data_IF_300734665910
#
_entry.id   IF_300734665910
#
_cell.length_a   1.000
_cell.length_b   1.000
_cell.length_c   1.000
_cell.angle_alpha   90.00
_cell.angle_beta   90.00
_cell.angle_gamma   90.00
#
_symmetry.space_group_name_H-M   'P 1'
#
loop_
_entity.id
_entity.type
_entity.pdbx_description
1 polymer ?
#
# COMPACT_ATOMS: atom_id res chain seq x y z
N UNK A 1 -5.99 17.73 1.24
CA UNK A 1 -5.91 18.89 -0.10
C UNK A 1 -7.21 18.38 -1.05
N UNK A 2 -7.59 16.95 -1.55
CA UNK A 2 -8.82 17.40 -2.21
C UNK A 2 -10.27 18.05 -1.45
N UNK A 3 -10.34 17.92 0.04
CA UNK A 3 -11.30 18.54 0.56
C UNK A 3 -11.19 19.89 0.76
N UNK A 4 -10.00 20.27 1.25
CA UNK A 4 -9.54 21.86 1.20
C UNK A 4 -9.25 22.68 0.29
N UNK A 5 -9.25 22.37 -1.18
CA UNK A 5 -9.14 22.54 -2.39
C UNK A 5 -10.49 22.99 -2.61
N UNK A 6 -11.26 22.04 -2.08
CA UNK A 6 -12.98 22.33 -2.32
C UNK A 6 -13.52 23.19 -1.48
N UNK A 7 -12.89 23.66 -0.72
CA UNK A 7 -13.54 25.30 0.98
C UNK A 7 -13.52 24.37 1.72
N UNK A 8 -13.48 23.31 2.35
CA UNK A 8 -13.64 22.70 3.54
C UNK A 8 -12.30 22.98 4.27
N UNK A 9 -12.71 23.53 5.47
CA UNK A 9 -12.00 23.63 6.74
C UNK A 9 -11.26 21.85 7.35
N UNK A 10 -9.97 21.80 6.81
CA UNK A 10 -9.15 20.71 7.32
C UNK A 10 -8.15 21.05 8.41
N UNK A 11 -8.50 19.86 8.91
CA UNK A 11 -7.26 19.76 10.26
C UNK A 11 -6.06 18.24 9.68
N UNK A 12 -5.12 18.42 9.43
CA UNK A 12 -5.03 16.83 9.20
C UNK A 12 -3.81 16.86 10.97
N UNK A 13 -4.81 15.56 11.45
CA UNK A 13 -3.58 14.96 12.27
C UNK A 13 -2.75 13.61 12.21
N UNK A 14 -1.36 13.87 12.87
CA UNK A 14 -0.44 12.98 12.68
C UNK A 14 0.60 12.43 13.56
N UNK A 15 0.75 11.43 14.32
CA UNK A 15 1.46 11.15 15.34
C UNK A 15 3.31 10.86 15.13
N UNK A 16 3.57 10.90 14.25
CA UNK A 16 4.94 10.86 13.32
C UNK A 16 5.19 12.70 13.36
N UNK A 17 6.49 12.88 13.82
CA UNK A 17 7.42 14.14 13.59
C UNK A 17 7.23 14.75 11.93
N UNK A 18 7.52 13.82 11.51
CA UNK A 18 7.35 14.50 9.92
C UNK A 18 6.10 13.54 9.32
N UNK A 19 5.41 14.35 8.26
CA UNK A 19 5.01 13.86 7.40
C UNK A 19 5.60 12.85 6.20
N UNK A 20 4.74 11.78 5.91
CA UNK A 20 5.21 11.22 4.38
C UNK A 20 6.35 9.87 5.17
N UNK A 21 6.77 9.46 6.19
CA UNK A 21 7.62 8.58 6.58
C UNK A 21 7.01 7.56 5.82
N UNK A 22 6.17 7.37 5.44
CA UNK A 22 6.16 6.03 4.57
C UNK A 22 5.97 5.96 3.06
N UNK A 23 5.58 7.24 2.51
CA UNK A 23 6.01 7.29 1.17
C UNK A 23 7.80 7.69 1.37
N UNK A 24 8.23 7.89 2.17
CA UNK A 24 9.99 8.15 2.52
C UNK A 24 10.67 6.45 1.59
N UNK A 25 10.03 5.76 2.19
CA UNK A 25 10.68 4.24 2.55
C UNK A 25 10.34 3.78 1.08
N UNK A 26 8.90 4.05 0.16
CA UNK A 26 8.57 3.33 -0.78
C UNK A 26 9.98 3.23 -2.05
N UNK A 27 9.60 2.53 -2.66
CA UNK A 27 10.47 2.37 -3.88
C UNK A 27 11.89 2.44 -3.71
N UNK A 28 11.81 1.98 -2.45
CA UNK A 28 13.44 1.99 -1.78
C UNK A 28 13.94 3.41 -1.74
N UNK A 29 13.20 4.26 -1.32
CA UNK A 29 13.51 6.09 -1.00
C UNK A 29 13.10 6.73 -2.35
N UNK A 30 12.72 6.01 -3.16
CA UNK A 30 12.80 7.22 -4.63
C UNK A 30 10.76 7.29 -4.83
N UNK A 31 10.30 6.81 -4.09
CA UNK A 31 8.40 7.07 -4.05
C UNK A 31 7.85 6.64 -5.82
N UNK A 32 7.51 5.30 -5.31
CA UNK A 32 6.64 4.56 -7.07
C UNK A 32 5.61 5.11 -6.34
N UNK A 33 5.53 6.38 -7.04
CA UNK A 33 4.03 7.52 -7.30
C UNK A 33 2.85 6.51 -8.03
N UNK A 34 2.83 5.83 -8.88
CA UNK A 34 1.50 5.49 -10.00
C UNK A 34 2.39 3.87 -10.75
N UNK A 35 1.55 3.49 -11.40
CA UNK A 35 1.73 3.13 -12.19
C UNK A 35 1.02 3.58 -13.86
N UNK A 36 2.08 3.96 -14.67
CA UNK A 36 1.46 4.85 -16.13
C UNK A 36 1.05 3.37 -16.69
N UNK A 37 -0.48 2.91 -17.06
CA UNK A 37 -1.24 2.06 -17.27
C UNK A 37 -2.69 2.65 -17.44
N UNK A 38 -3.80 1.76 -17.98
CA UNK A 38 -4.66 2.12 -18.00
C UNK A 38 -5.95 1.54 -17.28
N UNK A 39 -7.03 1.98 -16.77
CA UNK A 39 -8.00 1.40 -15.72
C UNK A 39 -8.51 0.20 -15.85
N UNK A 40 -8.30 -0.61 -16.98
CA UNK A 40 -8.55 -2.00 -17.14
C UNK A 40 -7.46 -2.29 -16.33
N UNK A 41 -6.05 -2.31 -16.91
CA UNK A 41 -5.00 -2.89 -16.02
C UNK A 41 -5.17 -2.45 -15.31
N UNK A 42 -5.04 -1.82 -14.31
CA UNK A 42 -5.01 -1.58 -12.75
C UNK A 42 -5.97 -2.56 -12.31
N UNK A 43 -7.31 -2.57 -12.65
CA UNK A 43 -8.67 -3.37 -11.95
C UNK A 43 -7.83 -4.95 -12.52
N UNK A 44 -7.73 -5.01 -13.26
CA UNK A 44 -6.96 -6.58 -13.74
C UNK A 44 -6.30 -7.03 -13.08
N UNK A 45 -4.61 -6.23 -12.43
CA UNK A 45 -3.66 -6.48 -11.47
C UNK A 45 -4.13 -6.26 -9.90
N UNK A 46 -5.66 -6.31 -9.80
CA UNK A 46 -6.28 -6.55 -8.50
C UNK A 46 -6.70 -7.77 -8.22
N UNK A 47 -5.99 -8.54 -7.35
CA UNK A 47 -6.74 -10.10 -7.19
C UNK A 47 -8.01 -9.83 -7.18
N UNK A 48 -8.24 -9.08 -5.61
CA UNK A 48 -9.82 -9.29 -4.94
C UNK A 48 -10.15 -7.56 -4.95
N UNK A 49 -11.47 -8.20 -5.29
CA UNK A 49 -12.73 -7.07 -4.67
C UNK A 49 -11.95 -5.66 -5.85
N UNK A 50 -11.71 -6.30 -6.76
CA UNK A 50 -10.93 -4.76 -7.95
C UNK A 50 -12.24 -4.01 -8.55
N UNK A 51 -13.47 -4.37 -8.40
CA UNK A 51 -14.41 -3.68 -8.67
C UNK A 51 -14.80 -2.85 -7.96
N UNK A 52 -15.11 -2.81 -6.77
CA UNK A 52 -14.95 -1.83 -5.67
C UNK A 52 -14.07 -0.40 -5.58
N UNK A 53 -13.07 -0.50 -6.79
CA UNK A 53 -12.24 0.41 -6.89
C UNK A 53 -13.15 1.26 -8.11
N UNK A 54 -13.36 0.98 -8.85
CA UNK A 54 -13.99 1.18 -10.49
C UNK A 54 -14.31 2.91 -10.23
N UNK A 55 -14.92 2.79 -9.02
CA UNK A 55 -15.40 4.56 -9.02
C UNK A 55 -14.44 5.62 -8.92
N UNK A 56 -13.53 4.85 -7.89
CA UNK A 56 -12.46 5.73 -7.51
C UNK A 56 -10.96 5.85 -8.68
N UNK A 57 -11.15 4.93 -9.37
CA UNK A 57 -10.02 5.62 -10.65
C UNK A 57 -10.69 6.14 -11.32
N UNK A 58 -12.22 5.54 -11.84
CA UNK A 58 -12.84 6.74 -12.97
C UNK A 58 -13.19 8.23 -12.40
N UNK A 59 -13.01 8.67 -10.55
CA UNK A 59 -12.29 9.74 -10.36
C UNK A 59 -11.43 10.26 -10.35
N UNK A 60 -10.56 9.35 -10.28
CA UNK A 60 -8.95 9.90 -9.74
C UNK A 60 -7.80 8.63 -10.56
N UNK A 61 -7.30 8.78 -11.80
CA UNK A 61 -6.74 7.47 -12.01
C UNK A 61 -5.48 8.03 -12.33
N UNK A 62 -4.51 6.50 -12.66
CA UNK A 62 -3.29 6.80 -13.01
C UNK A 62 -2.48 8.13 -13.79
N UNK A 63 -3.26 8.84 -14.45
CA UNK A 63 -3.11 9.64 -15.18
C UNK A 63 -3.03 11.13 -14.65
N UNK A 64 -4.23 11.15 -13.51
CA UNK A 64 -4.89 11.97 -13.07
C UNK A 64 -3.55 12.28 -11.89
N UNK A 65 -2.98 11.24 -11.13
CA UNK A 65 -2.43 10.96 -9.93
C UNK A 65 -0.40 11.73 -11.15
N UNK A 66 -0.82 11.11 -11.95
CA UNK A 66 0.60 11.56 -12.78
C UNK A 66 0.42 13.48 -13.19
N UNK A 67 -0.31 13.71 -13.55
CA UNK A 67 -0.69 14.93 -13.70
C UNK A 67 -0.82 16.26 -12.61
N UNK A 68 -1.21 15.45 -11.28
CA UNK A 68 -1.24 15.91 -9.92
C UNK A 68 -0.27 16.34 -9.56
N UNK A 69 0.83 15.50 -9.37
CA UNK A 69 2.02 15.66 -9.00
C UNK A 69 3.47 16.63 -10.02
N UNK A 70 2.44 16.60 -11.42
CA UNK A 70 3.52 17.18 -12.24
C UNK A 70 3.59 18.67 -12.23
N UNK A 71 1.68 19.16 -11.90
CA UNK A 71 1.24 20.34 -11.56
C UNK A 71 1.90 20.65 -10.23
N UNK A 72 2.51 20.23 -9.53
CA UNK A 72 2.81 20.89 -8.04
C UNK A 72 4.59 20.70 -8.00
N UNK A 73 4.94 20.51 -9.54
CA UNK A 73 6.35 20.48 -9.66
C UNK A 73 7.09 19.67 -9.42
N UNK A 74 6.55 18.77 -9.49
CA UNK A 74 7.65 17.06 -9.54
C UNK A 74 7.27 16.75 -10.77
N UNK A 75 8.57 16.80 -11.36
CA UNK A 75 8.98 15.78 -13.18
C UNK A 75 9.08 14.42 -12.36
N UNK A 76 8.29 13.49 -13.80
CA UNK A 76 8.02 12.16 -13.52
C UNK A 76 8.84 11.65 -14.55
N UNK A 77 8.76 9.93 -14.13
CA UNK A 77 9.46 9.41 -15.58
C UNK A 77 9.12 7.81 -15.56
N UNK A 78 8.54 7.17 -16.57
CA UNK A 78 8.10 6.30 -16.33
C UNK A 78 9.02 4.84 -16.45
N UNK A 79 9.29 4.24 -15.83
CA UNK A 79 10.75 2.70 -15.67
C UNK A 79 9.48 1.42 -16.17
N UNK A 80 10.58 0.60 -16.88
CA UNK A 80 10.55 -0.77 -16.72
C UNK A 80 9.42 -1.21 -15.72
N UNK A 81 8.56 -1.95 -16.33
CA UNK A 81 6.70 -2.32 -16.15
C UNK A 81 5.99 -1.27 -15.93
N UNK A 82 6.40 -0.25 -16.19
CA UNK A 82 4.91 1.49 -16.32
C UNK A 82 5.28 1.63 -14.83
N UNK A 83 6.08 1.43 -14.12
CA UNK A 83 6.31 2.44 -13.06
C UNK A 83 6.55 3.70 -12.92
N UNK A 84 6.15 4.77 -11.97
CA UNK A 84 6.34 5.97 -12.23
C UNK A 84 6.97 6.49 -11.20
N UNK A 85 7.89 7.03 -11.12
CA UNK A 85 8.76 7.33 -10.09
C UNK A 85 9.23 9.47 -10.98
N UNK A 86 9.34 9.98 -9.36
CA UNK A 86 9.87 11.12 -9.90
C UNK A 86 11.62 11.28 -10.37
N UNK A 87 11.78 12.22 -11.19
CA UNK A 87 12.75 12.33 -12.37
C UNK A 87 14.11 12.21 -11.05
N UNK A 88 14.54 13.06 -10.35
CA UNK A 88 15.15 13.10 -9.32
C UNK A 88 15.84 11.43 -8.20
N UNK A 89 14.55 10.61 -8.31
CA UNK A 89 14.97 9.64 -7.79
C UNK A 89 14.85 9.82 -6.10
N UNK A 90 14.35 10.71 -5.74
CA UNK A 90 13.92 10.99 -4.20
C UNK A 90 12.44 11.48 -3.51
N UNK A 91 12.43 10.54 -2.77
CA UNK A 91 10.73 10.46 -2.37
C UNK A 91 10.90 11.68 -1.78
N UNK A 92 11.71 12.44 -1.18
CA UNK A 92 11.45 13.96 -0.32
C UNK A 92 11.07 15.01 -1.41
N UNK A 93 11.00 15.40 -2.32
CA UNK A 93 10.46 15.74 -3.65
C UNK A 93 9.16 15.78 -3.76
N UNK A 94 8.93 14.35 -3.50
CA UNK A 94 7.22 14.26 -3.51
C UNK A 94 6.18 14.47 -2.09
N UNK A 95 7.02 14.38 -1.00
CA UNK A 95 6.67 14.96 0.15
C UNK A 95 6.51 16.47 0.22
N UNK A 96 7.76 16.85 0.29
CA UNK A 96 8.25 18.29 0.15
C UNK A 96 6.45 19.20 -0.95
N UNK A 97 6.60 18.58 -1.76
CA UNK A 97 5.38 19.05 -2.82
C UNK A 97 4.46 18.70 -2.63
N UNK A 98 3.50 17.61 -1.45
CA UNK A 98 2.46 17.80 -0.86
C UNK A 98 2.42 18.26 0.41
N UNK A 99 3.33 18.85 1.14
CA UNK A 99 3.71 19.51 2.01
C UNK A 99 3.36 21.11 1.73
N UNK A 100 4.11 21.33 0.77
CA UNK A 100 4.31 22.99 0.45
C UNK A 100 2.32 23.45 -0.42
N UNK A 101 1.87 22.16 -1.10
CA UNK A 101 0.70 22.02 -1.52
C UNK A 101 0.11 22.27 -0.10
N UNK A 102 -0.23 21.56 0.55
CA UNK A 102 -1.18 21.78 2.10
C UNK A 102 -1.18 23.04 2.97
N UNK A 103 0.46 23.50 2.42
CA UNK A 103 0.61 25.23 3.49
C UNK A 103 -0.19 26.14 2.50
N UNK A 104 -0.80 25.69 1.01
CA UNK A 104 -0.46 27.21 0.69
C UNK A 104 -2.55 26.84 0.41
N UNK A 105 -3.29 25.84 0.88
CA UNK A 105 -4.46 25.24 1.27
C UNK A 105 -4.95 25.57 3.00
N UNK A 106 -3.63 26.05 3.43
CA UNK A 106 -4.07 26.37 4.67
C UNK A 106 -4.27 25.25 6.08
N UNK A 107 -3.87 24.21 5.50
CA UNK A 107 -4.01 23.31 6.36
C UNK A 107 -2.66 22.79 7.30
N UNK A 108 -3.72 23.16 8.53
CA UNK A 108 -2.40 22.78 10.06
C UNK A 108 -2.32 21.49 9.94
N UNK A 109 -1.37 20.83 10.64
CA UNK A 109 -1.05 19.50 10.51
C UNK A 109 -1.06 19.61 12.49
N UNK A 110 -1.17 18.73 13.15
CA UNK A 110 -1.48 18.33 14.62
C UNK A 110 -0.38 17.76 14.61
N UNK A 111 0.71 17.54 15.25
CA UNK A 111 1.37 16.42 15.96
C UNK A 111 0.79 15.81 17.23
N UNK A 112 -0.50 14.75 16.55
CA UNK A 112 -1.36 14.32 17.95
C UNK A 112 -1.14 12.69 17.28
N UNK A 113 -1.65 11.78 18.40
CA UNK A 113 -2.18 10.44 17.75
C UNK A 113 -3.53 10.39 18.21
N UNK A 114 -4.60 10.40 16.74
CA UNK A 114 -6.05 10.11 17.44
C UNK A 114 -6.30 8.51 17.54
N UNK A 115 -6.97 8.66 19.34
CA UNK A 115 -7.65 7.29 19.83
C UNK A 115 -8.95 6.56 19.39
N UNK A 116 -9.76 7.82 19.32
CA UNK A 116 -11.13 7.36 18.91
C UNK A 116 -11.93 8.96 17.79
N UNK A 117 -13.16 8.02 17.40
CA UNK A 117 -13.51 9.07 16.75
C UNK A 117 -15.10 9.15 17.34
N UNK A 118 -15.23 10.68 18.14
CA UNK A 118 -16.56 10.61 18.66
C UNK A 118 -17.48 11.22 17.88
N UNK A 119 -19.00 10.26 18.44
CA UNK A 119 -20.20 10.82 17.82
C UNK A 119 -21.13 11.00 19.13
N UNK A 120 -21.95 12.18 18.21
CA UNK A 120 -22.70 12.88 19.48
C UNK A 120 -23.91 12.83 18.50
N UNK A 121 -25.32 12.26 18.79
CA UNK A 121 -26.70 12.00 18.48
C UNK A 121 -26.76 10.75 16.94
N UNK A 122 -25.56 10.11 16.93
CA UNK A 122 -25.12 9.50 15.98
C UNK A 122 -24.45 10.34 14.74
N UNK A 123 -23.80 11.54 14.87
CA UNK A 123 -23.15 11.87 13.78
C UNK A 123 -21.48 12.44 14.44
N UNK A 124 -20.62 12.27 13.82
CA UNK A 124 -19.49 12.45 14.39
C UNK A 124 -19.08 14.43 14.94
N UNK A 125 -18.99 14.05 16.11
CA UNK A 125 -18.76 15.54 16.68
C UNK A 125 -17.68 15.85 16.85
N UNK A 126 -16.70 15.06 16.93
CA UNK A 126 -14.44 15.22 16.91
C UNK A 126 -14.35 13.64 16.86
N UNK A 127 -12.86 14.07 16.80
CA UNK A 127 -11.47 13.72 17.23
C UNK A 127 -10.93 13.96 18.45
N UNK A 128 -10.75 12.38 19.32
CA UNK A 128 -10.33 12.14 20.60
C UNK A 128 -8.37 12.13 20.80
N UNK A 129 -7.88 12.84 20.57
CA UNK A 129 -6.25 12.58 20.61
C UNK A 129 -5.67 12.60 22.23
N UNK A 130 -4.29 12.48 21.89
CA UNK A 130 -3.24 12.22 23.10
C UNK A 130 -3.30 13.96 23.56
N UNK A 131 -3.32 15.08 23.19
CA UNK A 131 -3.48 16.23 22.96
C UNK A 131 -4.26 16.94 23.35
N UNK A 132 -5.78 16.32 23.46
CA UNK A 132 -7.33 16.79 23.56
C UNK A 132 -8.33 16.67 22.22
N UNK A 133 -9.41 17.09 22.40
CA UNK A 133 -9.99 17.09 21.42
C UNK A 133 -10.25 17.65 20.33
N UNK A 134 -10.80 17.34 19.22
CA UNK A 134 -10.58 18.25 17.89
C UNK A 134 -12.38 18.16 17.26
N UNK A 135 -12.92 19.06 17.52
CA UNK A 135 -14.21 18.96 17.18
C UNK A 135 -14.16 19.06 15.37
N UNK A 136 -15.04 18.10 14.92
CA UNK A 136 -15.01 18.55 13.72
C UNK A 136 -16.59 17.47 13.54
N UNK A 137 -16.85 17.94 11.97
CA UNK A 137 -18.52 17.30 11.81
C UNK A 137 -18.01 15.83 10.61
N UNK A 138 -16.88 15.99 10.22
CA UNK A 138 -16.35 14.70 9.46
C UNK A 138 -15.20 14.26 9.75
N UNK A 139 -14.54 13.17 9.56
CA UNK A 139 -13.67 12.77 10.09
C UNK A 139 -12.57 11.44 8.92
N UNK A 140 -11.38 11.56 8.35
CA UNK A 140 -11.45 10.49 7.24
C UNK A 140 -10.36 9.74 7.65
N UNK A 141 -10.45 8.71 7.80
CA UNK A 141 -9.58 7.71 8.37
C UNK A 141 -8.69 7.04 7.30
N UNK A 142 -7.36 7.35 7.86
CA UNK A 142 -6.22 7.62 6.82
C UNK A 142 -5.17 7.21 7.58
N UNK A 143 -5.17 6.84 8.09
CA UNK A 143 -4.00 5.92 8.86
C UNK A 143 -3.47 4.61 8.62
N UNK A 144 -3.34 4.19 7.48
CA UNK A 144 -2.51 3.21 6.66
C UNK A 144 -3.29 1.93 7.58
N UNK A 145 -2.22 0.80 6.49
CA UNK A 145 -2.66 -0.26 7.30
C UNK A 145 -2.01 -0.83 8.34
N UNK A 146 -1.25 -2.58 8.06
CA UNK A 146 -0.18 -2.76 9.41
C UNK A 146 1.14 -3.21 8.72
N UNK A 147 1.21 -2.83 7.64
CA UNK A 147 2.82 -2.66 7.04
C UNK A 147 3.88 -1.81 7.57
N UNK A 148 4.52 -2.21 7.78
CA UNK A 148 5.57 -1.30 8.40
C UNK A 148 5.22 -0.60 9.52
N UNK A 149 5.21 -0.84 10.94
CA UNK A 149 4.36 -0.21 11.91
C UNK A 149 5.23 1.10 12.54
N UNK A 150 6.75 0.69 12.29
CA UNK A 150 7.75 2.09 12.45
C UNK A 150 7.22 3.20 11.89
N UNK A 151 6.44 2.68 10.58
CA UNK A 151 6.11 4.31 10.15
C UNK A 151 4.58 4.90 10.20
N UNK A 152 3.96 4.25 11.44
CA UNK A 152 2.85 4.56 11.81
C UNK A 152 1.79 4.14 11.02
N UNK A 153 1.88 2.67 10.65
CA UNK A 153 0.94 1.96 9.96
C UNK A 153 0.49 0.47 11.36
N UNK A 154 -0.22 1.04 11.85
CA UNK A 154 -0.54 -0.09 12.97
C UNK A 154 -1.62 -0.71 13.42
N UNK A 155 -2.84 -0.23 12.49
CA UNK A 155 -4.00 -0.55 12.75
C UNK A 155 -4.87 0.29 13.13
N UNK A 156 -4.57 1.27 13.74
CA UNK A 156 -5.68 2.00 14.81
C UNK A 156 -6.76 2.16 13.68
N UNK A 157 -6.77 2.22 12.82
CA UNK A 157 -8.22 2.96 11.75
C UNK A 157 -8.98 1.90 12.16
N UNK A 158 -8.27 0.45 12.07
CA UNK A 158 -9.49 -1.02 11.97
C UNK A 158 -10.08 -0.54 13.36
N UNK A 159 -9.48 -0.57 14.28
CA UNK A 159 -10.68 -0.90 15.70
C UNK A 159 -11.15 0.54 15.69
N UNK A 160 -11.12 2.16 15.37
CA UNK A 160 -11.86 2.56 15.53
C UNK A 160 -12.93 2.51 14.54
N UNK A 161 -12.93 1.96 13.47
CA UNK A 161 -14.22 1.46 12.44
C UNK A 161 -14.98 0.53 13.01
N UNK A 162 -14.46 -0.85 13.92
CA UNK A 162 -15.22 -1.81 14.42
C UNK A 162 -15.83 -0.42 15.58
N UNK A 163 -15.24 0.04 16.57
CA UNK A 163 -15.74 1.04 17.48
C UNK A 163 -16.97 1.54 17.02
N UNK A 164 -16.79 2.04 15.94
CA UNK A 164 -18.13 2.78 15.26
C UNK A 164 -19.25 1.99 14.77
N UNK A 165 -18.85 0.69 14.93
CA UNK A 165 -20.13 -0.66 14.50
C UNK A 165 -20.10 -0.70 12.96
N UNK A 166 -18.75 -0.24 12.17
CA UNK A 166 -17.97 -0.92 11.16
C UNK A 166 -17.92 -2.37 10.99
N UNK A 167 -18.20 -3.25 10.26
CA UNK A 167 -17.67 -4.88 9.97
C UNK A 167 -16.05 -4.31 9.26
N UNK A 168 -15.63 -5.33 9.32
CA UNK A 168 -13.46 -4.90 9.63
C UNK A 168 -13.15 -6.83 9.62
N UNK A 169 -12.88 -7.08 8.15
CA UNK A 169 -12.79 -8.25 7.49
C UNK A 169 -10.94 -8.13 7.74
N UNK A 170 -10.55 -9.04 8.82
CA UNK A 170 -9.08 -9.20 9.44
C UNK A 170 -8.47 -8.98 8.18
N UNK A 171 -7.28 -7.92 8.11
CA UNK A 171 -6.39 -7.90 7.06
C UNK A 171 -5.46 -8.92 7.21
N UNK A 172 -4.95 -9.68 5.75
CA UNK A 172 -4.29 -10.84 5.54
C UNK A 172 -2.90 -10.24 4.80
N UNK A 173 -1.93 -10.93 5.41
CA UNK A 173 -0.48 -10.84 4.07
C UNK A 173 -0.46 -10.89 2.78
N UNK A 174 -0.25 -10.25 1.88
CA UNK A 174 -0.14 -9.56 0.63
C UNK A 174 1.69 -9.39 0.30
N UNK A 175 1.48 -9.72 -0.84
CA UNK A 175 2.78 -9.18 -1.23
C UNK A 175 3.63 -9.37 -0.22
N UNK A 176 4.07 -10.35 0.24
CA UNK A 176 4.79 -10.93 1.20
C UNK A 176 5.84 -12.04 0.85
N UNK A 177 7.77 -12.16 1.63
CA UNK A 177 7.95 -13.73 1.06
C UNK A 177 6.89 -15.00 2.01
N UNK A 178 7.32 -15.86 1.18
CA UNK A 178 7.31 -16.85 1.84
C UNK A 178 7.97 -17.72 2.77
N UNK A 179 7.70 -18.10 3.83
CA UNK A 179 8.38 -19.50 4.47
C UNK A 179 7.86 -21.47 3.40
N UNK A 180 9.47 -21.68 3.40
CA UNK A 180 9.11 -23.63 2.53
C UNK A 180 9.16 -24.44 3.57
N UNK A 181 8.69 -25.54 3.93
CA UNK A 181 9.10 -26.24 4.66
C UNK A 181 9.68 -27.41 4.35
N UNK A 182 10.59 -26.79 2.74
CA UNK A 182 12.15 -27.63 2.63
C UNK A 182 13.52 -26.81 3.21
N UNK A 183 14.32 -27.43 4.11
CA UNK A 183 15.14 -27.31 4.47
C UNK A 183 16.42 -26.77 3.78
N UNK A 184 16.03 -26.84 2.36
CA UNK A 184 17.55 -26.33 1.44
C UNK A 184 17.05 -25.30 1.06
N UNK A 185 16.44 -24.62 1.23
CA UNK A 185 15.97 -22.86 0.51
C UNK A 185 17.08 -22.24 1.39
N UNK A 186 16.74 -22.83 2.82
CA UNK A 186 18.04 -21.63 3.71
C UNK A 186 19.92 -22.32 3.35
N UNK A 187 20.07 -23.26 2.54
CA UNK A 187 21.25 -23.48 1.93
C UNK A 187 21.65 -22.55 0.70
N UNK A 188 20.59 -22.33 0.50
CA UNK A 188 20.36 -21.69 -1.11
C UNK A 188 20.57 -20.23 -0.80
N UNK A 189 20.08 -19.57 0.35
CA UNK A 189 20.24 -17.96 1.07
C UNK A 189 21.05 -16.91 0.18
N UNK A 190 19.98 -16.04 -0.46
CA UNK A 190 21.11 -15.18 -1.51
C UNK A 190 21.09 -15.66 -2.72
N UNK A 191 21.07 -16.69 -3.25
CA UNK A 191 21.17 -16.85 -4.75
C UNK A 191 19.42 -16.46 -5.20
N UNK A 192 19.46 -15.85 -6.40
CA UNK A 192 19.16 -15.22 -7.03
C UNK A 192 18.85 -15.96 -8.64
N UNK A 193 17.32 -16.10 -9.28
CA UNK A 193 17.01 -16.73 -10.09
C UNK A 193 16.66 -15.70 -11.13
N UNK A 194 17.06 -15.43 -11.82
CA UNK A 194 16.15 -15.07 -13.58
C UNK A 194 15.67 -15.88 -14.33
N UNK A 195 14.62 -15.40 -15.14
CA UNK A 195 14.05 -16.12 -16.17
C UNK A 195 13.13 -17.12 -15.58
N UNK A 196 13.12 -17.34 -14.52
CA UNK A 196 12.70 -18.83 -14.03
C UNK A 196 11.47 -18.42 -13.85
N UNK A 197 10.28 -20.05 -14.01
CA UNK A 197 8.95 -19.89 -14.27
C UNK A 197 8.20 -20.20 -12.84
N UNK A 198 7.99 -19.81 -12.18
CA UNK A 198 6.88 -19.96 -10.95
C UNK A 198 5.20 -20.32 -11.12
N UNK A 199 4.89 -21.37 -10.66
CA UNK A 199 4.02 -22.07 -10.93
C UNK A 199 3.26 -22.56 -9.66
N UNK A 200 1.78 -21.60 -9.05
CA UNK A 200 1.56 -22.37 -7.72
C UNK A 200 0.45 -22.92 -7.73
N UNK A 201 0.27 -24.37 -7.23
CA UNK A 201 -1.02 -25.79 -7.07
C UNK A 201 -1.43 -24.92 -5.66
N UNK A 202 -2.37 -25.27 -5.54
CA UNK A 202 -3.72 -24.94 -3.88
C UNK A 202 -3.48 -26.65 -4.27
N UNK A 203 -4.14 -27.22 -2.87
CA UNK A 203 -4.49 -28.89 -2.35
C UNK A 203 -5.08 -29.08 -3.39
N UNK A 204 -5.71 -29.13 -4.18
CA UNK A 204 -6.89 -29.48 -5.46
C UNK A 204 -6.40 -29.91 -6.63
N UNK A 205 -4.55 -29.73 -6.56
CA UNK A 205 -3.89 -29.23 -7.91
C UNK A 205 -4.66 -28.05 -9.06
N UNK A 206 -5.55 -27.49 -8.47
CA UNK A 206 -5.72 -25.78 -9.19
C UNK A 206 -4.52 -25.08 -8.98
N UNK A 207 -4.09 -24.60 -10.07
CA UNK A 207 -3.25 -23.72 -10.53
C UNK A 207 -3.43 -22.34 -10.37
N UNK A 208 -2.97 -21.50 -9.38
CA UNK A 208 -3.48 -20.34 -8.64
C UNK A 208 -2.99 -18.57 -9.27
N UNK A 209 -1.64 -19.22 -9.69
CA UNK A 209 -0.41 -18.39 -9.80
C UNK A 209 0.47 -18.68 -11.05
N UNK A 210 0.78 -18.07 -11.76
CA UNK A 210 1.89 -18.66 -12.62
C UNK A 210 2.79 -17.34 -13.35
N UNK A 211 3.85 -16.78 -13.10
CA UNK A 211 4.23 -16.28 -13.77
C UNK A 211 5.99 -16.61 -14.21
N UNK A 212 6.75 -15.53 -15.05
CA UNK A 212 8.42 -16.03 -15.34
C UNK A 212 8.75 -14.50 -14.83
N UNK A 213 9.64 -14.44 -14.22
CA UNK A 213 10.76 -13.93 -13.82
C UNK A 213 11.29 -14.12 -12.74
N UNK A 214 11.41 -12.93 -11.60
CA UNK A 214 12.96 -13.00 -10.84
C UNK A 214 12.70 -13.58 -9.70
N UNK A 215 13.15 -14.71 -8.94
CA UNK A 215 13.09 -15.34 -7.51
C UNK A 215 14.44 -15.33 -6.44
N UNK A 216 13.89 -15.26 -5.50
CA UNK A 216 15.29 -15.03 -4.22
C UNK A 216 14.86 -15.99 -3.62
N UNK A 217 15.77 -16.21 -3.01
CA UNK A 217 16.27 -17.41 -2.00
C UNK A 217 16.57 -16.74 -0.65
N UNK A 218 16.28 -17.39 0.59
CA UNK A 218 16.17 -16.66 1.97
C UNK A 218 16.46 -17.92 3.15
N UNK A 219 16.73 -17.60 3.83
CA UNK A 219 17.49 -18.50 5.47
C UNK A 219 16.04 -18.94 5.39
N UNK A 220 14.51 -18.76 5.38
CA UNK A 220 13.58 -19.17 6.14
C UNK A 220 12.73 -19.67 4.59
N UNK A 221 13.19 -19.09 3.34
CA UNK A 221 12.40 -19.94 2.22
C UNK A 221 12.65 -18.80 0.65
N UNK A 222 11.56 -18.69 0.64
CA UNK A 222 11.44 -18.07 -0.63
C UNK A 222 10.58 -16.45 -0.78
N UNK A 223 11.70 -15.49 -1.37
CA UNK A 223 11.32 -14.17 -1.68
C UNK A 223 11.57 -13.72 -3.46
N UNK A 224 11.11 -12.20 -3.38
CA UNK A 224 11.53 -11.75 -4.97
C UNK A 224 10.05 -11.52 -5.31
N UNK A 225 10.51 -10.82 -6.79
CA UNK A 225 8.80 -10.59 -7.48
C UNK A 225 7.88 -11.44 -7.74
N UNK A 226 8.26 -12.39 -8.71
CA UNK A 226 7.77 -13.57 -8.79
C UNK A 226 6.79 -14.34 -7.19
N UNK A 227 7.46 -14.34 -5.85
CA UNK A 227 7.37 -14.94 -5.04
C UNK A 227 5.87 -13.80 -4.00
N UNK A 228 6.73 -12.69 -4.50
CA UNK A 228 5.51 -11.17 -3.12
C UNK A 228 4.37 -11.49 -4.14
N UNK A 229 4.08 -11.89 -5.46
CA UNK A 229 3.36 -11.56 -6.49
C UNK A 229 2.42 -12.79 -6.13
N UNK A 230 3.05 -13.71 -6.15
CA UNK A 230 2.34 -15.10 -6.01
C UNK A 230 1.42 -15.33 -4.36
N UNK A 231 2.42 -14.22 -3.63
CA UNK A 231 1.26 -14.46 -2.34
C UNK A 231 -0.10 -13.80 -2.23
N UNK A 232 -0.18 -12.74 -2.93
CA UNK A 232 -1.25 -11.72 -3.47
C UNK A 232 -2.72 -12.94 -3.82
N UNK A 233 -2.51 -13.80 -4.60
CA UNK A 233 -3.08 -14.96 -4.84
C UNK A 233 -3.55 -15.88 -4.16
N UNK A 234 -2.41 -16.22 -3.01
CA UNK A 234 -2.49 -17.15 -2.03
C UNK A 234 -3.74 -16.74 -0.89
N UNK A 235 -4.38 -17.51 -0.90
CA UNK A 235 -5.55 -17.56 0.53
C UNK A 235 -5.21 -18.22 1.43
N UNK A 236 -5.56 -17.68 2.91
CA UNK A 236 -5.56 -18.56 4.03
C UNK A 236 -4.19 -19.60 4.21
N UNK A 237 -3.19 -18.90 3.79
CA UNK A 237 -1.72 -19.45 3.91
C UNK A 237 -1.83 -20.45 5.25
N UNK A 238 -1.25 -21.54 4.86
CA UNK A 238 -1.16 -22.80 6.14
C UNK A 238 -0.10 -23.33 5.10
N UNK A 239 0.71 -24.29 6.45
CA UNK A 239 1.48 -25.30 6.07
C UNK A 239 0.87 -26.12 5.26
N UNK A 240 1.81 -26.81 4.07
CA UNK A 240 0.99 -28.05 3.14
C UNK A 240 -0.08 -27.09 2.32
N UNK A 241 -0.53 -25.93 2.04
CA UNK A 241 -1.79 -25.96 1.54
C UNK A 241 -1.47 -25.30 0.13
N UNK A 242 -0.29 -24.91 -0.32
CA UNK A 242 -0.08 -24.65 -1.49
C UNK A 242 1.52 -25.09 -2.06
N UNK A 243 1.66 -25.71 -2.97
CA UNK A 243 2.51 -26.43 -3.55
C UNK A 243 3.50 -25.24 -4.92
N UNK A 244 4.86 -24.82 -4.53
CA UNK A 244 5.05 -24.15 -5.57
C UNK A 244 5.90 -25.27 -6.55
N UNK A 245 6.12 -25.10 -7.33
CA UNK A 245 7.28 -25.41 -8.64
C UNK A 245 7.71 -24.14 -9.68
N UNK A 246 8.80 -24.90 -9.37
CA UNK A 246 9.76 -23.92 -9.99
C UNK A 246 10.82 -24.38 -10.99
N UNK A 247 10.29 -24.23 -12.78
CA UNK A 247 10.99 -24.31 -13.23
C UNK A 247 11.94 -23.43 -13.69
N UNK A 248 13.15 -24.30 -13.94
CA UNK A 248 14.97 -23.51 -14.16
C UNK A 248 15.17 -22.92 -15.36
N UNK A 249 14.43 -23.66 -16.50
CA UNK A 249 14.63 -23.56 -17.56
C UNK A 249 13.45 -23.34 -18.48
N UNK A 250 12.73 -22.55 -18.29
CA UNK A 250 11.30 -22.27 -18.91
C UNK A 250 11.68 -22.01 -20.46
N UNK A 251 10.90 -22.54 -21.52
CA UNK A 251 10.83 -22.56 -22.59
C UNK A 251 10.52 -21.40 -23.63
#
# INVERSE_FOLDING_TARGET
IAAAGRGAQVTLIEPNERLGKKLNITGKGRCNVTNNCTEEALLQNIPRNGKFLYSSFSAFNSQDAMAFFEELGVPLKTERGNRVFPVSDRAADVIDALFFHMKKLNIPVTQARASQICLEEGRVSGVETDCGFFPCRAAVLATGGCSYPATGSTGDGYEMARALGHTVVSPVPSLVPLEAEEDFCGKMQGLALKNVSLRVKNQKGKVVYQEQGELLFTHFGLSGPLVLSASAHMRRMAPGRYRLLLDLKPA
#
